data_IF_366515962356
#
_entry.id   IF_366515962356
#
_cell.length_a   1.000
_cell.length_b   1.000
_cell.length_c   1.000
_cell.angle_alpha   90.00
_cell.angle_beta   90.00
_cell.angle_gamma   90.00
#
_symmetry.space_group_name_H-M   'P 1'
#
loop_
_entity.id
_entity.type
_entity.pdbx_description
1 polymer ?
#
# COMPACT_ATOMS: atom_id res chain seq x y z
N UNK A 1 6.18 -20.33 -9.61
CA UNK A 1 7.62 -20.87 -8.74
C UNK A 1 8.57 -19.63 -9.35
N UNK A 2 9.44 -19.23 -8.82
CA UNK A 2 10.91 -18.97 -9.08
C UNK A 2 11.95 -19.57 -9.28
N UNK A 3 12.62 -19.46 -10.46
CA UNK A 3 13.44 -20.59 -11.32
C UNK A 3 14.40 -19.75 -10.71
N UNK A 4 15.57 -20.54 -10.22
CA UNK A 4 16.83 -20.46 -9.89
C UNK A 4 17.77 -20.74 -10.51
N UNK A 5 19.25 -20.52 -10.96
CA UNK A 5 20.10 -21.65 -11.78
C UNK A 5 20.25 -22.87 -11.57
N UNK A 6 20.47 -22.93 -10.39
CA UNK A 6 20.63 -23.89 -9.51
C UNK A 6 19.36 -25.43 -9.96
N UNK A 7 18.54 -24.62 -10.14
CA UNK A 7 16.94 -25.47 -10.48
C UNK A 7 17.13 -26.06 -12.24
N UNK A 8 17.67 -25.56 -12.53
CA UNK A 8 18.18 -26.02 -14.12
C UNK A 8 19.41 -26.71 -14.40
N UNK A 9 20.33 -26.34 -13.42
CA UNK A 9 21.68 -26.97 -13.08
C UNK A 9 20.96 -28.77 -12.52
N UNK A 10 20.22 -28.61 -11.61
CA UNK A 10 19.91 -30.06 -10.71
C UNK A 10 18.68 -30.65 -11.97
N UNK A 11 17.97 -30.33 -12.70
CA UNK A 11 16.83 -30.61 -14.08
C UNK A 11 18.33 -31.39 -14.83
N UNK A 12 19.29 -30.81 -15.48
CA UNK A 12 20.55 -31.38 -15.86
C UNK A 12 21.39 -32.61 -14.98
N UNK A 13 20.98 -32.34 -13.60
CA UNK A 13 21.87 -33.64 -13.14
C UNK A 13 20.85 -34.99 -12.88
N UNK A 14 19.52 -34.71 -13.38
CA UNK A 14 18.04 -35.41 -13.22
C UNK A 14 18.37 -36.12 -14.59
N UNK A 15 19.19 -35.42 -16.02
CA UNK A 15 18.94 -35.93 -17.34
C UNK A 15 17.91 -35.54 -17.86
N UNK A 16 16.65 -34.58 -16.95
CA UNK A 16 15.11 -34.44 -17.87
C UNK A 16 15.82 -32.57 -18.85
N UNK A 17 16.67 -32.83 -19.08
CA UNK A 17 17.14 -31.11 -19.71
C UNK A 17 18.96 -31.75 -20.20
N UNK A 18 19.39 -31.31 -21.13
CA UNK A 18 20.67 -31.12 -21.68
C UNK A 18 21.37 -29.98 -21.10
N UNK A 19 22.91 -29.96 -20.80
CA UNK A 19 23.38 -28.47 -20.56
C UNK A 19 22.98 -27.00 -21.30
N UNK A 20 23.35 -27.34 -22.76
CA UNK A 20 22.89 -26.60 -23.39
C UNK A 20 21.28 -26.05 -23.59
N UNK A 21 20.53 -27.01 -23.05
CA UNK A 21 19.50 -26.72 -23.03
C UNK A 21 19.12 -25.53 -21.83
N UNK A 22 19.62 -26.03 -20.60
CA UNK A 22 19.72 -25.68 -19.39
C UNK A 22 20.30 -24.07 -19.66
N UNK A 23 21.20 -23.68 -20.54
CA UNK A 23 21.83 -22.60 -20.68
C UNK A 23 20.78 -21.67 -21.89
N UNK A 24 20.54 -22.26 -22.76
CA UNK A 24 19.57 -21.57 -23.63
C UNK A 24 18.16 -21.32 -22.98
N UNK A 25 17.22 -21.79 -22.31
CA UNK A 25 16.62 -21.60 -21.21
C UNK A 25 16.66 -20.62 -20.43
N UNK A 26 17.89 -20.40 -19.33
CA UNK A 26 18.42 -19.37 -18.89
C UNK A 26 18.49 -18.06 -19.48
N UNK A 27 19.20 -18.35 -20.53
CA UNK A 27 19.17 -16.51 -20.95
C UNK A 27 18.07 -16.23 -21.47
N UNK A 28 17.33 -17.11 -22.66
CA UNK A 28 15.35 -16.79 -22.85
C UNK A 28 15.07 -16.05 -21.57
N UNK A 29 15.00 -16.58 -20.27
CA UNK A 29 14.35 -16.75 -19.52
C UNK A 29 14.91 -15.42 -18.42
N UNK A 30 16.34 -14.88 -18.95
CA UNK A 30 16.89 -13.69 -17.93
C UNK A 30 16.34 -12.59 -19.47
N UNK A 31 16.98 -12.55 -20.45
CA UNK A 31 15.79 -11.97 -21.44
C UNK A 31 14.47 -11.67 -20.97
N UNK A 32 13.59 -12.31 -20.73
CA UNK A 32 12.43 -12.54 -20.75
C UNK A 32 12.05 -11.36 -19.39
N UNK A 33 12.84 -11.63 -18.41
CA UNK A 33 12.48 -10.91 -17.14
C UNK A 33 13.57 -10.10 -16.97
N UNK A 34 14.22 -9.15 -17.58
CA UNK A 34 15.25 -8.23 -17.77
C UNK A 34 14.36 -6.99 -17.48
N UNK A 35 12.91 -7.17 -18.03
CA UNK A 35 12.32 -5.92 -17.78
C UNK A 35 11.28 -5.50 -16.67
N UNK A 36 11.54 -6.47 -15.97
CA UNK A 36 10.75 -6.79 -14.09
C UNK A 36 11.54 -6.23 -13.27
N UNK A 37 11.18 -5.51 -12.43
CA UNK A 37 11.69 -5.07 -11.59
C UNK A 37 12.30 -5.94 -10.28
N UNK A 38 13.69 -5.96 -10.64
CA UNK A 38 14.44 -7.11 -9.97
C UNK A 38 15.16 -6.26 -8.11
N UNK A 39 15.13 -7.43 -7.20
CA UNK A 39 16.07 -5.90 -5.74
C UNK A 39 17.20 -6.56 -6.19
N UNK A 40 17.55 -5.63 -6.96
CA UNK A 40 19.30 -5.48 -7.18
C UNK A 40 19.50 -3.94 -6.40
N UNK A 41 20.64 -4.08 -6.32
CA UNK A 41 21.56 -2.79 -6.02
C UNK A 41 21.16 -1.70 -6.96
N UNK A 42 21.10 -1.66 -8.37
CA UNK A 42 20.65 -0.39 -9.35
C UNK A 42 18.93 0.09 -9.17
N UNK A 43 18.29 -1.27 -8.89
CA UNK A 43 16.81 -0.61 -8.99
C UNK A 43 16.65 -0.08 -7.26
N UNK A 44 17.48 -0.91 -6.20
CA UNK A 44 17.40 -0.06 -5.01
C UNK A 44 17.94 1.50 -4.85
N UNK A 45 18.66 1.59 -5.80
CA UNK A 45 19.50 3.07 -6.09
C UNK A 45 18.25 4.12 -6.48
N UNK A 46 17.97 3.64 -7.60
CA UNK A 46 16.75 4.06 -7.93
C UNK A 46 15.68 4.50 -6.97
N UNK A 47 14.89 3.64 -6.49
CA UNK A 47 13.85 3.58 -5.67
C UNK A 47 14.30 4.42 -4.45
N UNK A 48 15.38 4.28 -3.95
CA UNK A 48 15.98 5.12 -2.85
C UNK A 48 16.16 6.67 -3.10
N UNK A 49 16.60 6.93 -4.11
CA UNK A 49 17.14 8.50 -4.58
C UNK A 49 15.53 8.91 -5.03
N UNK A 50 15.06 8.45 -5.48
CA UNK A 50 13.65 8.84 -5.85
C UNK A 50 12.60 8.98 -4.25
N UNK A 51 12.61 8.39 -3.53
CA UNK A 51 12.60 8.40 -2.11
C UNK A 51 12.95 9.69 -1.42
N UNK A 52 14.25 9.74 -1.82
CA UNK A 52 14.70 10.86 -1.10
C UNK A 52 14.34 12.58 -1.59
N UNK A 53 14.02 12.22 -2.96
CA UNK A 53 13.79 13.27 -3.80
C UNK A 53 12.04 13.56 -3.40
N UNK A 54 11.61 12.47 -2.95
CA UNK A 54 9.95 12.89 -2.56
C UNK A 54 10.21 13.35 -1.06
N UNK A 55 10.95 12.89 0.28
CA UNK A 55 11.06 13.34 1.62
C UNK A 55 11.46 14.45 1.23
N UNK A 56 12.73 15.52 0.63
CA UNK A 56 13.12 16.70 0.49
C UNK A 56 12.09 17.45 0.19
N UNK A 57 11.32 17.11 -1.06
CA UNK A 57 10.47 17.98 -1.47
C UNK A 57 8.94 18.04 -0.66
N UNK A 58 8.62 17.34 0.32
CA UNK A 58 7.60 17.32 1.02
C UNK A 58 7.53 16.94 2.35
N UNK A 59 8.42 16.15 3.10
CA UNK A 59 9.00 15.85 4.45
C UNK A 59 10.04 17.10 4.99
N UNK A 60 10.87 17.49 4.27
CA UNK A 60 11.79 18.43 5.00
C UNK A 60 11.95 19.73 4.19
N UNK A 61 11.12 19.99 3.52
CA UNK A 61 10.52 21.77 3.51
C UNK A 61 10.65 22.24 4.85
N UNK A 62 11.77 23.04 5.00
CA UNK A 62 11.91 23.82 6.08
C UNK A 62 10.78 25.28 6.06
N UNK A 63 11.25 25.63 7.18
CA UNK A 63 10.87 27.45 7.10
C UNK A 63 11.29 28.18 6.00
N UNK A 64 12.55 27.94 5.61
CA UNK A 64 13.19 28.67 4.67
C UNK A 64 12.45 28.96 3.09
N UNK A 65 11.84 27.51 2.91
CA UNK A 65 11.02 27.57 2.12
C UNK A 65 9.90 28.45 1.88
N UNK A 66 8.81 28.59 2.79
CA UNK A 66 8.22 29.15 3.66
C UNK A 66 8.30 30.99 2.82
N UNK A 67 9.68 31.55 2.88
CA UNK A 67 10.10 32.64 2.70
C UNK A 67 9.96 33.13 1.08
N UNK A 68 10.07 32.07 0.28
CA UNK A 68 9.43 32.14 -0.99
C UNK A 68 8.11 32.77 -1.55
N UNK A 69 7.09 32.52 -0.15
CA UNK A 69 5.81 33.27 -0.26
C UNK A 69 4.75 32.08 -1.40
N UNK A 70 3.68 31.84 -1.32
CA UNK A 70 2.45 31.12 -2.28
C UNK A 70 2.84 30.84 -3.62
N UNK A 71 3.20 32.20 -4.24
CA UNK A 71 3.56 32.45 -5.79
C UNK A 71 5.12 31.47 -6.19
N UNK A 72 5.89 31.82 -4.98
CA UNK A 72 6.95 31.38 -5.09
C UNK A 72 7.08 30.06 -5.21
N UNK A 73 6.40 29.41 -3.95
CA UNK A 73 6.16 27.53 -3.95
C UNK A 73 5.82 27.05 -5.11
N UNK A 74 4.53 27.80 -5.47
CA UNK A 74 3.97 26.78 -7.09
C UNK A 74 4.79 27.06 -8.10
N UNK A 75 5.63 28.20 -8.25
CA UNK A 75 6.16 28.41 -9.44
C UNK A 75 7.59 27.31 -9.23
N UNK A 76 8.20 27.63 -8.38
CA UNK A 76 9.26 25.83 -8.25
C UNK A 76 8.90 24.66 -8.02
N UNK A 77 7.66 24.31 -7.70
CA UNK A 77 7.18 23.00 -7.97
C UNK A 77 6.67 23.01 -9.09
N UNK A 78 5.56 23.64 -9.73
CA UNK A 78 5.87 23.55 -10.97
C UNK A 78 6.82 23.08 -12.26
N UNK A 79 7.78 24.16 -11.90
CA UNK A 79 8.94 24.09 -13.38
C UNK A 79 9.84 22.72 -12.71
N UNK A 80 9.65 22.13 -11.28
CA UNK A 80 10.75 20.94 -11.04
C UNK A 80 9.40 19.97 -11.25
N UNK A 81 8.36 20.15 -11.27
CA UNK A 81 7.62 18.87 -11.67
C UNK A 81 7.46 18.86 -13.28
N UNK A 82 7.39 20.09 -14.19
CA UNK A 82 8.20 20.14 -15.59
C UNK A 82 9.06 19.31 -15.85
N UNK A 83 10.43 19.71 -15.14
CA UNK A 83 11.96 18.75 -15.12
C UNK A 83 11.52 17.56 -14.92
N UNK A 84 11.10 16.90 -14.11
CA UNK A 84 10.75 15.86 -13.63
C UNK A 84 10.33 14.74 -15.02
N UNK A 85 8.83 15.01 -15.43
CA UNK A 85 8.18 15.09 -16.47
C UNK A 85 9.15 15.07 -17.97
N UNK A 86 9.88 15.73 -18.12
CA UNK A 86 10.70 15.58 -19.46
C UNK A 86 11.48 14.77 -19.65
N UNK A 87 12.29 14.68 -17.88
CA UNK A 87 13.72 13.87 -18.16
C UNK A 87 12.78 12.43 -17.91
N UNK A 88 11.91 12.36 -17.47
CA UNK A 88 11.39 11.03 -16.88
C UNK A 88 10.63 10.30 -18.29
N UNK A 89 9.87 10.88 -19.40
CA UNK A 89 9.36 11.36 -20.76
C UNK A 89 10.63 10.76 -21.89
N UNK A 90 11.89 11.40 -21.32
CA UNK A 90 12.68 10.95 -22.20
C UNK A 90 13.29 9.79 -21.63
N UNK A 91 13.41 9.13 -20.65
CA UNK A 91 13.62 8.05 -20.20
C UNK A 91 12.99 7.05 -20.41
N UNK A 92 11.72 7.07 -20.37
CA UNK A 92 10.42 5.99 -20.73
C UNK A 92 10.25 5.77 -22.08
N UNK A 93 10.10 6.86 -23.06
CA UNK A 93 10.72 6.66 -24.32
C UNK A 93 11.30 6.64 -25.31
N UNK A 94 12.25 7.28 -24.91
CA UNK A 94 13.56 7.25 -25.97
C UNK A 94 14.46 6.16 -25.78
N UNK A 95 14.79 5.94 -23.98
CA UNK A 95 15.62 4.82 -23.56
C UNK A 95 15.18 3.76 -22.88
N UNK A 96 13.65 3.34 -23.08
CA UNK A 96 12.88 2.63 -22.47
C UNK A 96 13.47 1.77 -21.07
N UNK A 97 14.01 3.12 -20.66
CA UNK A 97 14.37 2.67 -18.97
C UNK A 97 12.70 3.08 -18.11
N UNK A 98 11.87 1.97 -18.20
CA UNK A 98 11.04 2.12 -17.52
C UNK A 98 10.82 2.61 -16.44
N UNK A 99 11.87 1.70 -15.32
CA UNK A 99 12.00 2.15 -13.74
C UNK A 99 12.41 3.66 -13.12
N UNK A 100 13.62 4.29 -13.87
CA UNK A 100 13.49 5.36 -13.55
C UNK A 100 12.93 6.26 -14.18
N UNK A 101 12.27 6.17 -15.56
CA UNK A 101 11.15 7.25 -15.69
C UNK A 101 10.22 7.41 -15.15
N UNK A 102 9.50 5.97 -14.61
CA UNK A 102 8.21 5.79 -13.88
C UNK A 102 8.36 6.35 -12.87
N UNK A 103 9.53 6.29 -12.08
CA UNK A 103 10.07 7.28 -10.79
C UNK A 103 10.00 8.39 -11.09
N UNK A 104 10.42 9.03 -11.99
CA UNK A 104 10.35 10.41 -12.09
C UNK A 104 9.23 11.11 -12.35
N UNK A 105 8.09 10.27 -12.85
CA UNK A 105 6.88 10.58 -13.46
C UNK A 105 6.25 10.10 -11.34
N UNK A 106 6.50 9.65 -10.51
CA UNK A 106 5.88 9.57 -9.47
C UNK A 106 6.54 10.76 -8.65
N UNK A 107 7.78 11.49 -8.87
CA UNK A 107 8.16 12.27 -8.31
C UNK A 107 7.10 13.33 -8.80
N UNK A 108 7.02 13.60 -9.62
CA UNK A 108 6.42 14.63 -10.69
C UNK A 108 5.08 14.95 -10.05
N UNK A 109 4.37 13.49 -10.19
CA UNK A 109 3.11 13.54 -9.36
C UNK A 109 3.15 13.84 -7.74
N UNK A 110 4.24 13.96 -6.75
CA UNK A 110 4.17 14.12 -5.63
C UNK A 110 4.26 15.18 -5.15
N UNK A 111 4.96 16.25 -6.12
CA UNK A 111 5.12 17.97 -6.02
C UNK A 111 3.39 18.54 -6.53
N UNK A 112 2.22 17.56 -6.81
CA UNK A 112 0.83 17.86 -7.12
C UNK A 112 0.85 19.05 -5.75
N UNK A 113 0.62 18.19 -4.63
CA UNK A 113 0.41 18.68 -3.62
C UNK A 113 0.97 20.24 -3.16
N UNK A 114 2.02 19.93 -3.28
CA UNK A 114 2.68 21.17 -3.13
C UNK A 114 2.50 22.57 -4.43
N UNK A 115 1.89 22.44 -5.03
CA UNK A 115 2.12 23.21 -6.66
C UNK A 115 0.85 23.63 -5.70
N UNK A 116 -0.63 23.05 -5.53
CA UNK A 116 -1.78 23.85 -5.30
C UNK A 116 -1.80 24.12 -3.68
N UNK A 117 -0.61 23.87 -2.58
CA UNK A 117 -0.59 25.09 -1.67
C UNK A 117 -0.20 25.60 -1.86
N UNK A 118 1.15 25.92 -2.74
CA UNK A 118 1.42 27.38 -3.48
C UNK A 118 0.50 28.22 -3.84
N UNK A 119 -0.71 28.02 -4.62
CA UNK A 119 -1.46 28.32 -5.18
C UNK A 119 -2.94 29.22 -4.04
N UNK A 120 -2.98 28.24 -2.93
CA UNK A 120 -3.90 28.26 -2.21
C UNK A 120 -3.40 29.19 -1.38
N UNK A 121 -2.12 29.70 -0.91
CA UNK A 121 -1.43 30.54 -0.79
C UNK A 121 -1.23 32.01 -0.96
N UNK A 122 -1.02 31.46 -2.29
CA UNK A 122 -0.80 33.09 -3.05
C UNK A 122 -2.37 33.71 -3.35
N UNK A 123 -3.30 32.66 -4.08
CA UNK A 123 -4.46 34.00 -3.30
C UNK A 123 -5.51 33.51 -2.00
N UNK A 124 -5.00 33.18 -1.07
CA UNK A 124 -5.62 33.27 0.09
C UNK A 124 -7.18 32.46 -0.18
N UNK A 125 -7.10 31.40 -1.07
CA UNK A 125 -8.02 30.54 -1.00
C UNK A 125 -7.80 29.04 -0.45
N UNK A 126 -8.76 29.24 1.24
CA UNK A 126 -8.72 27.74 2.06
C UNK A 126 -10.37 27.31 2.05
N UNK A 127 -10.49 26.31 2.10
CA UNK A 127 -12.24 25.50 2.30
C UNK A 127 -12.59 25.80 3.70
N UNK A 128 -11.68 25.61 4.43
CA UNK A 128 -12.13 26.15 5.56
C UNK A 128 -11.46 27.85 6.45
N UNK A 129 -10.33 27.35 6.90
CA UNK A 129 -9.36 28.35 7.53
C UNK A 129 -8.19 28.47 6.84
N UNK A 130 -7.44 28.80 7.24
CA UNK A 130 -5.80 28.92 6.75
C UNK A 130 -5.30 28.02 7.65
N UNK A 131 -4.65 26.19 6.52
CA UNK A 131 -4.29 25.52 7.62
C UNK A 131 -2.94 25.42 8.11
N UNK A 132 -2.37 26.82 8.10
CA UNK A 132 -1.25 27.28 8.58
C UNK A 132 0.05 26.59 7.23
N UNK A 133 1.46 26.01 8.23
CA UNK A 133 2.35 25.66 7.08
C UNK A 133 2.21 24.43 6.27
N UNK A 134 2.98 24.52 5.25
CA UNK A 134 3.11 23.42 4.50
C UNK A 134 3.59 21.92 5.20
N UNK A 135 4.78 22.07 6.49
CA UNK A 135 4.97 21.40 7.21
C UNK A 135 3.53 20.70 7.83
N UNK A 136 2.48 21.44 8.25
CA UNK A 136 1.28 20.90 8.98
C UNK A 136 0.61 20.29 8.60
N UNK A 137 0.54 19.78 7.07
CA UNK A 137 -0.06 18.91 6.03
C UNK A 137 0.03 17.56 6.52
N UNK A 138 1.08 17.03 7.20
CA UNK A 138 1.63 15.76 7.97
C UNK A 138 1.27 16.06 9.37
N UNK A 139 0.87 17.06 9.98
CA UNK A 139 0.83 17.05 11.35
C UNK A 139 -0.49 17.04 12.09
N UNK A 140 -1.37 17.92 11.25
CA UNK A 140 -2.64 18.53 11.31
C UNK A 140 -3.57 17.71 10.72
N UNK A 141 -4.54 17.44 11.00
CA UNK A 141 -5.71 17.09 10.02
C UNK A 141 -6.60 18.56 9.93
N UNK A 142 -6.54 18.98 8.68
CA UNK A 142 -7.59 19.95 8.49
C UNK A 142 -8.51 20.17 7.03
N UNK A 143 -9.46 20.43 7.07
CA UNK A 143 -10.43 20.00 5.51
C UNK A 143 -9.71 21.19 4.54
N UNK A 144 -8.93 21.86 4.88
CA UNK A 144 -8.21 22.65 3.73
C UNK A 144 -6.73 22.32 3.01
N UNK A 145 -6.61 20.88 3.32
CA UNK A 145 -5.98 20.31 2.82
C UNK A 145 -6.27 19.27 1.73
N UNK A 146 -7.77 19.00 1.39
CA UNK A 146 -8.56 18.59 0.60
C UNK A 146 -8.01 18.58 -0.97
N UNK A 147 -8.10 19.51 -1.19
CA UNK A 147 -7.96 19.81 -2.74
C UNK A 147 -6.19 19.61 -2.94
N UNK A 148 -5.28 19.51 -2.28
CA UNK A 148 -4.14 18.90 -2.77
C UNK A 148 -4.25 17.66 -2.40
N UNK A 149 -5.31 16.75 -1.93
CA UNK A 149 -4.71 15.71 -1.81
C UNK A 149 -5.84 14.93 -3.45
N UNK A 150 -7.31 15.77 -3.67
CA UNK A 150 -8.08 15.66 -5.15
C UNK A 150 -6.99 15.69 -6.20
N UNK A 151 -6.05 17.14 -6.18
CA UNK A 151 -5.35 17.48 -7.20
C UNK A 151 -4.27 16.60 -7.21
N UNK A 152 -3.52 15.82 -6.23
CA UNK A 152 -2.88 14.29 -6.42
C UNK A 152 -3.61 13.26 -6.95
N UNK A 153 -4.51 12.80 -6.53
CA UNK A 153 -5.28 11.95 -6.75
C UNK A 153 -5.88 12.27 -8.47
N UNK A 154 -6.06 13.18 -8.88
CA UNK A 154 -6.07 13.60 -10.29
C UNK A 154 -5.24 13.68 -11.50
N UNK A 155 -3.64 14.27 -10.74
CA UNK A 155 -2.50 13.98 -11.42
C UNK A 155 -1.80 12.90 -11.78
N UNK A 156 -1.98 11.73 -10.31
CA UNK A 156 -1.62 10.51 -10.89
C UNK A 156 -2.51 9.85 -11.47
N UNK A 157 -3.96 9.44 -11.78
CA UNK A 157 -4.96 8.96 -12.50
C UNK A 157 -4.47 9.75 -14.06
N UNK A 158 -4.32 10.99 -14.32
CA UNK A 158 -3.60 11.25 -16.00
C UNK A 158 -2.59 10.82 -15.83
N UNK A 159 -1.35 10.94 -14.73
CA UNK A 159 -0.39 10.07 -15.32
C UNK A 159 -0.28 9.03 -15.41
N UNK A 160 -1.26 8.13 -15.32
CA UNK A 160 -0.74 6.38 -15.23
C UNK A 160 -1.88 6.42 -16.44
N UNK A 161 -2.46 6.90 -16.98
CA UNK A 161 -3.23 6.96 -18.60
C UNK A 161 -2.04 7.07 -19.69
N UNK A 162 -1.02 7.46 -19.32
CA UNK A 162 0.38 7.81 -19.65
C UNK A 162 1.05 6.71 -19.70
N UNK A 163 1.56 6.59 -18.37
CA UNK A 163 2.20 6.08 -18.39
C UNK A 163 2.29 4.79 -16.83
N UNK A 164 2.16 3.77 -17.21
CA UNK A 164 1.70 2.25 -17.10
C UNK A 164 2.66 2.17 -15.91
N UNK A 165 2.96 2.65 -14.74
CA UNK A 165 3.97 2.03 -13.86
C UNK A 165 3.31 2.01 -12.13
N UNK A 166 3.34 0.83 -11.85
CA UNK A 166 2.39 0.41 -10.77
C UNK A 166 3.30 1.44 -9.29
N UNK A 167 3.97 2.03 -9.64
CA UNK A 167 4.59 2.65 -8.00
C UNK A 167 4.10 3.65 -8.00
N UNK A 168 3.34 4.59 -9.35
CA UNK A 168 2.41 5.71 -9.79
C UNK A 168 1.08 6.01 -8.82
N UNK A 169 0.59 4.33 -8.52
CA UNK A 169 -0.38 4.56 -7.22
C UNK A 169 0.13 5.22 -6.10
N UNK A 170 1.18 4.90 -5.36
CA UNK A 170 2.03 5.30 -4.01
C UNK A 170 1.27 6.75 -3.63
N UNK A 171 1.53 7.33 -4.48
CA UNK A 171 1.08 9.19 -4.25
C UNK A 171 -0.26 9.50 -3.92
N UNK A 172 -0.96 8.54 -5.33
CA UNK A 172 -2.34 7.95 -5.29
C UNK A 172 -2.85 7.86 -3.70
N UNK A 173 -2.98 6.38 -3.56
CA UNK A 173 -2.82 5.87 -2.24
C UNK A 173 -2.64 6.41 -0.69
N UNK A 174 -1.47 7.39 -0.93
CA UNK A 174 -1.19 8.01 0.04
C UNK A 174 -2.32 9.59 0.21
N UNK A 175 -2.58 9.90 -0.74
CA UNK A 175 -3.45 10.97 -0.57
C UNK A 175 -4.95 10.91 -0.35
N UNK A 176 -5.29 9.53 -0.93
CA UNK A 176 -6.36 8.96 -0.21
C UNK A 176 -6.55 8.70 1.41
N UNK A 177 -5.56 8.32 1.31
CA UNK A 177 -5.51 8.03 3.15
C UNK A 177 -5.75 9.25 3.65
N UNK A 178 -4.75 10.08 3.34
CA UNK A 178 -5.08 11.50 4.42
C UNK A 178 -6.61 12.15 4.05
N UNK A 179 -6.91 12.00 2.49
CA UNK A 179 -8.43 12.18 2.47
C UNK A 179 -9.35 11.69 3.32
N UNK A 180 -9.21 10.32 3.84
CA UNK A 180 -10.17 9.79 4.74
C UNK A 180 -10.35 10.35 6.36
N UNK A 181 -8.76 11.04 6.63
CA UNK A 181 -8.95 12.16 7.59
C UNK A 181 -9.80 13.55 7.57
N UNK A 182 -9.27 13.97 6.33
CA UNK A 182 -9.82 15.30 6.34
C UNK A 182 -10.60 15.49 5.82
N UNK A 183 -11.76 14.80 4.95
CA UNK A 183 -13.12 14.40 4.97
C UNK A 183 -14.10 14.46 5.97
N UNK A 184 -13.42 14.23 7.06
CA UNK A 184 -14.53 14.12 8.44
C UNK A 184 -14.92 15.52 8.88
N UNK A 185 -14.29 16.56 9.39
CA UNK A 185 -14.16 17.66 9.47
C UNK A 185 -15.10 18.43 8.50
N UNK A 186 -14.62 18.12 6.86
CA UNK A 186 -15.74 19.01 6.19
C UNK A 186 -16.70 18.27 5.91
N UNK A 187 -17.22 17.27 6.53
CA UNK A 187 -18.88 16.79 6.08
C UNK A 187 -19.73 17.22 7.16
N UNK A 188 -18.55 17.25 8.63
CA UNK A 188 -19.71 16.99 10.06
C UNK A 188 -19.05 18.45 10.61
N UNK A 189 -18.70 19.49 10.01
CA UNK A 189 -18.11 21.00 10.38
C UNK A 189 -17.24 20.90 11.64
N UNK A 190 -16.78 21.41 11.98
CA UNK A 190 -15.50 21.71 13.33
C UNK A 190 -16.12 21.98 14.56
N UNK A 191 -17.41 22.33 14.50
CA UNK A 191 -18.14 22.38 15.75
C UNK A 191 -18.34 21.01 16.50
N UNK A 192 -18.53 20.34 16.05
CA UNK A 192 -18.80 18.41 16.36
C UNK A 192 -17.46 17.97 16.31
N UNK A 193 -16.37 18.75 17.44
CA UNK A 193 -15.29 17.75 17.33
C UNK A 193 -15.82 16.48 18.31
N UNK A 194 -15.99 15.07 17.02
CA UNK A 194 -15.98 14.14 17.60
C UNK A 194 -14.88 13.26 16.89
N UNK A 195 -13.90 12.52 17.77
CA UNK A 195 -12.98 11.68 17.27
C UNK A 195 -13.53 10.11 17.15
N UNK A 196 -14.32 10.11 17.57
CA UNK A 196 -14.83 8.77 17.40
C UNK A 196 -15.63 8.98 15.81
N UNK A 197 -16.37 10.16 15.67
CA UNK A 197 -17.06 10.11 13.90
C UNK A 197 -15.42 9.81 13.24
N UNK A 198 -14.69 11.01 13.84
CA UNK A 198 -13.34 10.62 12.56
C UNK A 198 -12.94 9.15 12.30
N UNK A 199 -12.44 7.84 13.49
CA UNK A 199 -12.42 7.22 13.20
C UNK A 199 -13.55 5.92 12.77
N UNK A 200 -14.51 6.88 12.76
CA UNK A 200 -15.82 5.49 12.06
C UNK A 200 -15.61 6.08 10.47
N UNK A 201 -15.06 7.36 10.17
CA UNK A 201 -15.00 7.70 8.84
C UNK A 201 -14.20 7.10 8.05
N UNK A 202 -12.80 6.72 8.79
CA UNK A 202 -11.35 6.41 8.48
C UNK A 202 -11.63 4.72 8.17
N UNK A 203 -12.91 4.46 9.28
CA UNK A 203 -12.57 2.40 8.50
C UNK A 203 -13.33 2.39 7.70
N UNK A 204 -14.73 3.14 7.70
CA UNK A 204 -15.77 3.06 6.66
C UNK A 204 -14.73 3.24 4.94
N UNK A 205 -14.23 4.36 5.09
CA UNK A 205 -13.26 4.84 3.90
C UNK A 205 -12.16 3.89 3.48
N UNK A 206 -11.48 3.27 4.52
CA UNK A 206 -10.87 2.50 4.41
C UNK A 206 -11.08 1.37 3.85
N UNK A 207 -12.41 0.70 4.24
CA UNK A 207 -12.80 -0.55 3.30
C UNK A 207 -13.56 0.05 1.78
N UNK A 208 -13.68 1.23 1.63
CA UNK A 208 -13.70 1.65 0.67
C UNK A 208 -12.94 1.29 -0.43
N UNK A 209 -11.42 1.95 0.23
CA UNK A 209 -10.45 1.77 -0.26
C UNK A 209 -9.77 0.37 -0.74
N UNK A 210 -9.82 -0.56 0.19
CA UNK A 210 -10.09 -2.18 -0.06
C UNK A 210 -10.32 -2.68 -1.20
N UNK A 211 -11.60 -2.35 -1.34
CA UNK A 211 -12.93 -2.81 -2.52
C UNK A 211 -12.52 -2.28 -3.68
N UNK A 212 -12.13 -0.93 -3.56
CA UNK A 212 -11.44 -0.02 -4.80
C UNK A 212 -10.26 -1.26 -5.48
N UNK A 213 -9.48 -0.98 -4.43
CA UNK A 213 -8.13 -2.03 -4.74
C UNK A 213 -8.35 -3.80 -5.33
N UNK A 214 -9.23 -4.17 -4.25
CA UNK A 214 -10.04 -5.35 -4.85
C UNK A 214 -10.09 -5.31 -6.32
N UNK A 215 -11.30 -4.82 -6.82
CA UNK A 215 -11.48 -4.33 -7.92
C UNK A 215 -10.29 -4.15 -9.20
N UNK A 216 -9.39 -3.42 -8.88
CA UNK A 216 -8.07 -2.88 -9.70
C UNK A 216 -7.53 -4.22 -9.84
N UNK A 217 -7.43 -4.84 -8.72
CA UNK A 217 -6.38 -6.79 -8.02
C UNK A 217 -7.12 -7.18 -9.59
N UNK A 218 -8.29 -7.13 -9.67
CA UNK A 218 -9.34 -8.62 -10.40
C UNK A 218 -9.39 -7.96 -12.25
N UNK A 219 -9.30 -6.72 -12.33
CA UNK A 219 -8.54 -5.80 -13.65
C UNK A 219 -7.50 -6.05 -14.07
N UNK A 220 -6.43 -6.16 -13.39
CA UNK A 220 -5.50 -6.04 -13.76
C UNK A 220 -4.28 -7.38 -13.65
N UNK A 221 -3.93 -7.72 -15.15
CA UNK A 221 -3.38 -9.05 -14.89
C UNK A 221 -1.68 -8.56 -14.00
N UNK A 222 -1.85 -9.97 -13.16
CA UNK A 222 -0.47 -9.83 -12.22
C UNK A 222 0.74 -9.82 -13.04
N UNK A 223 0.77 -10.07 -14.41
CA UNK A 223 1.59 -10.24 -15.14
C UNK A 223 2.52 -8.83 -15.30
N UNK A 224 1.34 -8.05 -15.66
CA UNK A 224 1.56 -6.03 -16.13
C UNK A 224 2.37 -5.24 -15.18
N UNK A 225 2.05 -5.68 -13.48
CA UNK A 225 2.99 -5.34 -12.47
C UNK A 225 1.49 -5.16 -11.36
N UNK A 226 1.94 -4.75 -10.32
CA UNK A 226 1.20 -4.87 -8.76
C UNK A 226 0.69 -3.40 -8.62
N UNK A 227 -0.20 -3.36 -9.17
CA UNK A 227 -1.39 -1.37 -9.35
C UNK A 227 -1.85 -1.65 -8.00
N UNK A 228 -2.53 -2.78 -7.27
CA UNK A 228 -3.10 -2.57 -6.12
C UNK A 228 -2.59 -2.79 -5.04
N UNK A 229 -1.51 -3.21 -4.81
CA UNK A 229 -0.65 -3.41 -4.09
C UNK A 229 -0.83 -1.98 -2.61
N UNK A 230 -0.80 -0.57 -3.31
CA UNK A 230 -0.67 0.56 -2.59
C UNK A 230 -1.79 0.83 -2.02
N UNK A 231 -2.75 0.61 -2.59
CA UNK A 231 -4.42 0.81 -2.42
C UNK A 231 -5.00 0.05 -1.19
N UNK A 232 -4.77 -1.50 -1.39
CA UNK A 232 -4.15 -2.23 -0.01
C UNK A 232 -3.69 -2.08 0.96
N UNK A 233 -2.18 -1.47 1.17
CA UNK A 233 -1.59 -0.97 1.84
C UNK A 233 -2.41 0.11 2.92
N UNK A 234 -2.59 1.25 1.82
CA UNK A 234 -3.39 2.62 2.60
C UNK A 234 -4.74 2.24 2.86
N UNK A 235 -5.21 1.65 2.33
CA UNK A 235 -6.81 1.07 2.68
C UNK A 235 -6.60 0.61 3.63
N UNK A 236 -5.91 -0.80 4.54
CA UNK A 236 -5.69 -1.23 5.16
C UNK A 236 -5.37 -0.84 6.50
N UNK A 237 -3.91 0.59 6.35
CA UNK A 237 -3.60 1.61 7.74
C UNK A 237 -4.76 2.34 7.57
N UNK A 238 -5.75 3.06 7.05
CA UNK A 238 -6.99 3.87 7.47
C UNK A 238 -7.83 3.04 8.31
N UNK A 239 -8.40 1.81 7.62
CA UNK A 239 -9.16 0.53 8.44
C UNK A 239 -8.72 0.52 9.41
N UNK A 240 -7.44 -0.17 9.73
CA UNK A 240 -6.69 -1.00 11.06
C UNK A 240 -6.69 0.08 11.91
N UNK A 241 -5.70 1.09 11.93
CA UNK A 241 -5.60 2.11 12.44
C UNK A 241 -7.42 3.20 13.04
N UNK A 242 -8.03 3.12 12.04
CA UNK A 242 -9.10 3.61 12.58
C UNK A 242 -9.95 2.44 13.63
N UNK A 243 -10.10 1.04 13.22
CA UNK A 243 -10.38 0.54 14.21
C UNK A 243 -9.61 0.16 15.41
N UNK A 244 -8.64 0.04 15.89
CA UNK A 244 -7.44 -0.25 16.79
C UNK A 244 -7.52 1.17 17.15
N UNK A 245 -7.57 2.31 16.76
CA UNK A 245 -7.80 3.50 17.71
C UNK A 245 -9.35 3.99 18.25
N UNK A 246 -9.82 3.40 18.12
CA UNK A 246 -11.85 3.41 18.38
C UNK A 246 -12.07 3.19 19.68
N UNK A 247 -11.05 2.16 20.36
CA UNK A 247 -11.13 1.97 21.48
C UNK A 247 -12.62 1.21 22.07
N UNK A 248 -11.98 0.10 22.68
CA UNK A 248 -13.32 -1.23 23.44
C UNK A 248 -13.61 -0.80 24.97
N UNK A 249 -14.48 -0.63 24.86
CA UNK A 249 -15.18 -0.37 26.27
C UNK A 249 -15.40 -1.18 27.13
N UNK A 250 -15.34 -2.31 26.47
CA UNK A 250 -16.21 -3.87 27.42
C UNK A 250 -15.29 -5.05 26.31
N UNK A 251 -15.45 -5.87 27.28
CA UNK A 251 -14.21 -7.01 26.57
C UNK A 251 -14.74 -7.90 25.21
N UNK A 252 -16.42 -7.74 25.09
CA UNK A 252 -16.71 -8.18 24.21
C UNK A 252 -16.51 -7.37 22.67
N UNK A 253 -16.12 -6.09 23.09
CA UNK A 253 -15.97 -5.60 21.51
C UNK A 253 -14.31 -5.67 21.57
N UNK A 254 -13.56 -5.70 22.05
CA UNK A 254 -12.43 -6.81 22.08
C UNK A 254 -12.02 -8.01 21.38
N UNK A 255 -12.68 -8.85 22.29
CA UNK A 255 -13.09 -10.14 21.05
C UNK A 255 -13.63 -9.95 19.64
N UNK A 256 -14.71 -8.92 19.30
CA UNK A 256 -14.72 -8.78 18.31
C UNK A 256 -13.70 -8.50 17.47
N UNK A 257 -12.96 -7.34 17.91
CA UNK A 257 -11.71 -6.88 17.51
C UNK A 257 -11.34 -8.29 17.13
N UNK A 258 -10.58 -8.90 17.89
CA UNK A 258 -9.65 -10.23 17.42
C UNK A 258 -10.25 -10.81 16.54
N UNK A 259 -11.70 -11.24 16.51
CA UNK A 259 -11.91 -11.80 15.43
C UNK A 259 -11.72 -11.24 14.00
N UNK A 260 -12.49 -9.67 13.79
CA UNK A 260 -12.25 -8.68 12.64
C UNK A 260 -10.78 -8.90 11.87
N UNK A 261 -9.81 -9.26 13.33
CA UNK A 261 -8.31 -9.53 12.73
C UNK A 261 -8.04 -11.12 12.35
N UNK A 262 -8.63 -12.26 12.76
CA UNK A 262 -8.51 -12.82 12.46
C UNK A 262 -9.10 -13.20 10.94
N UNK A 263 -10.16 -12.36 11.14
CA UNK A 263 -10.64 -11.88 9.09
C UNK A 263 -9.84 -11.77 8.22
N UNK A 264 -9.20 -10.61 8.80
CA UNK A 264 -8.28 -10.09 7.48
C UNK A 264 -6.75 -11.42 7.24
N UNK A 265 -6.39 -12.08 8.63
CA UNK A 265 -5.91 -13.24 8.18
C UNK A 265 -6.40 -14.08 7.04
N UNK A 266 -7.65 -14.58 7.15
CA UNK A 266 -8.29 -15.44 6.49
C UNK A 266 -8.29 -14.94 4.76
N UNK A 267 -8.66 -13.71 4.71
CA UNK A 267 -8.76 -13.03 3.88
C UNK A 267 -7.13 -12.93 3.11
N UNK A 268 -5.88 -12.45 3.62
CA UNK A 268 -4.63 -13.02 3.24
C UNK A 268 -4.44 -13.81 2.27
N UNK A 269 -5.14 -15.52 2.85
CA UNK A 269 -5.07 -16.26 1.88
C UNK A 269 -5.90 -16.24 0.81
N UNK A 270 -7.13 -15.95 0.67
CA UNK A 270 -8.07 -15.87 -0.27
C UNK A 270 -7.45 -14.58 -1.66
N UNK A 271 -6.94 -13.89 -0.85
CA UNK A 271 -6.77 -12.32 -1.75
C UNK A 271 -5.04 -12.65 -2.42
N UNK A 272 -4.45 -13.81 -1.85
CA UNK A 272 -3.27 -13.64 -1.93
C UNK A 272 -2.29 -12.96 -1.58
N UNK A 273 -2.67 -11.89 -0.77
CA UNK A 273 -1.80 -10.85 -0.12
C UNK A 273 -1.30 -10.51 1.04
N UNK A 274 -0.12 -10.66 1.26
CA UNK A 274 0.83 -10.73 2.39
C UNK A 274 0.56 -9.35 3.57
N UNK A 275 -0.09 -8.13 2.74
CA UNK A 275 -0.47 -7.06 3.85
C UNK A 275 -1.48 -7.54 4.50
N UNK A 276 -2.28 -8.22 4.31
CA UNK A 276 -3.78 -8.51 5.13
C UNK A 276 -2.93 -9.28 6.48
N UNK A 277 -1.94 -10.43 6.23
CA UNK A 277 -1.38 -11.15 7.27
C UNK A 277 -0.73 -10.11 8.38
N UNK A 278 -0.02 -9.31 7.77
CA UNK A 278 0.73 -8.25 8.80
C UNK A 278 -0.34 -7.55 9.67
N UNK A 279 -1.48 -6.76 9.03
CA UNK A 279 -2.18 -6.17 9.89
C UNK A 279 -3.03 -7.22 11.25
N UNK A 280 -3.38 -7.85 10.56
CA UNK A 280 -4.53 -9.20 11.19
C UNK A 280 -3.59 -9.99 12.23
N UNK A 281 -2.34 -10.02 12.35
CA UNK A 281 -0.96 -10.10 13.04
C UNK A 281 -1.32 -9.51 13.97
N UNK A 282 -0.59 -8.44 13.49
CA UNK A 282 -0.39 -7.51 14.22
C UNK A 282 -1.57 -6.81 15.79
N UNK A 283 -3.13 -7.18 15.13
CA UNK A 283 -4.11 -7.06 15.69
C UNK A 283 -4.67 -8.12 16.93
N UNK A 284 -4.35 -9.10 16.09
CA UNK A 284 -4.21 -10.80 17.45
C UNK A 284 -3.05 -10.61 18.16
N UNK A 285 -2.25 -10.38 18.24
CA UNK A 285 -1.15 -10.02 19.06
C UNK A 285 -1.28 -9.21 20.03
N UNK A 286 -2.01 -7.93 19.62
CA UNK A 286 -1.75 -7.00 20.94
C UNK A 286 -3.69 -6.98 21.30
N UNK A 287 -4.33 -7.96 20.91
CA UNK A 287 -5.38 -8.94 21.57
C UNK A 287 -4.78 -10.18 22.85
N UNK A 288 -3.95 -10.45 22.49
CA UNK A 288 -3.55 -11.47 23.47
C UNK A 288 -2.24 -10.58 23.83
N UNK A 289 -1.80 -10.00 23.63
CA UNK A 289 -1.30 -9.25 24.80
C UNK A 289 -2.22 -8.42 25.96
N UNK A 290 -3.12 -7.71 25.14
CA UNK A 290 -3.87 -7.63 26.50
C UNK A 290 -4.61 -8.30 27.26
N UNK A 291 -4.86 -9.57 26.87
CA UNK A 291 -5.31 -11.05 27.68
C UNK A 291 -3.91 -11.45 28.60
N UNK A 292 -2.94 -11.33 27.97
CA UNK A 292 -1.72 -11.30 28.85
C UNK A 292 -1.71 -10.41 30.16
N UNK A 293 -1.66 -8.83 29.76
CA UNK A 293 -1.27 -7.84 30.75
C UNK A 293 -2.27 -7.59 31.78
N UNK A 294 -3.52 -7.62 31.18
CA UNK A 294 -5.14 -7.15 32.11
C UNK A 294 -5.83 -8.34 32.31
N UNK A 295 -5.86 -9.34 31.93
CA UNK A 295 -6.69 -10.33 32.41
C UNK A 295 -6.46 -11.45 33.19
N UNK A 296 -5.09 -11.53 32.74
CA UNK A 296 -4.34 -13.23 33.27
C UNK A 296 -2.72 -12.78 34.10
N UNK A 297 -2.89 -11.39 34.06
CA UNK A 297 -1.42 -11.40 34.68
C UNK A 297 -0.75 -11.92 35.70
N UNK A 298 -1.56 -12.43 36.57
CA UNK A 298 -0.86 -13.83 37.71
C UNK A 298 -1.45 -15.23 37.44
N UNK A 299 -1.23 -15.56 36.21
CA UNK A 299 -2.03 -16.87 35.57
C UNK A 299 -0.49 -16.95 34.93
N UNK A 300 0.50 -18.18 35.57
CA UNK A 300 1.57 -18.57 35.33
C UNK A 300 1.26 -19.78 33.98
N UNK A 301 -0.44 -20.64 33.95
CA UNK A 301 -0.96 -21.27 33.32
C UNK A 301 -1.23 -20.65 31.57
N UNK A 302 -1.11 -19.41 31.75
CA UNK A 302 -1.37 -18.81 30.15
C UNK A 302 -0.25 -18.75 29.44
N UNK A 303 0.80 -18.16 29.81
CA UNK A 303 2.10 -18.56 28.74
C UNK A 303 1.87 -19.89 28.38
N UNK A 304 1.32 -21.02 28.69
CA UNK A 304 1.61 -22.37 28.96
C UNK A 304 0.44 -22.65 27.63
N UNK A 305 -0.56 -22.36 28.17
CA UNK A 305 -2.05 -22.24 27.10
C UNK A 305 -1.43 -21.54 25.49
N UNK A 306 -0.97 -20.73 25.40
CA UNK A 306 -0.51 -19.97 24.72
C UNK A 306 0.52 -21.00 23.53
N UNK A 307 1.70 -21.43 24.64
CA UNK A 307 2.20 -22.19 23.83
C UNK A 307 1.91 -23.06 22.99
N UNK A 308 0.90 -24.10 23.78
CA UNK A 308 -0.19 -25.37 22.88
C UNK A 308 -0.85 -24.68 22.16
N UNK A 309 -1.74 -23.81 22.23
CA UNK A 309 -2.17 -23.02 20.83
C UNK A 309 -0.98 -22.60 19.98
N UNK A 310 0.01 -21.92 19.76
CA UNK A 310 0.74 -21.80 18.77
C UNK A 310 1.70 -23.19 18.21
N UNK A 311 1.43 -24.17 19.18
CA UNK A 311 1.75 -25.96 18.37
C UNK A 311 0.64 -26.00 17.36
N UNK A 312 -0.53 -25.73 18.23
CA UNK A 312 -1.48 -26.55 17.33
C UNK A 312 -1.71 -25.83 16.03
N UNK A 313 -1.74 -24.55 16.29
CA UNK A 313 -1.95 -23.75 14.75
C UNK A 313 -0.49 -24.30 13.57
N UNK A 314 0.70 -24.74 13.87
CA UNK A 314 1.57 -25.08 13.54
C UNK A 314 1.34 -26.45 12.66
N UNK A 315 0.84 -27.16 14.14
CA UNK A 315 0.33 -28.40 13.44
C UNK A 315 -0.61 -28.58 12.32
N UNK A 316 -2.09 -27.42 12.53
CA UNK A 316 -3.06 -27.61 11.65
C UNK A 316 -2.14 -26.86 10.10
N UNK A 317 -1.89 -25.82 10.02
CA UNK A 317 -0.82 -25.71 8.66
C UNK A 317 0.09 -26.33 8.08
N UNK A 318 0.60 -27.59 8.73
CA UNK A 318 1.25 -28.79 8.47
C UNK A 318 0.72 -29.80 8.12
N UNK A 319 -0.93 -30.32 8.53
CA UNK A 319 -1.71 -31.23 8.09
C UNK A 319 -2.21 -30.24 6.43
N UNK A 320 -2.45 -29.13 6.56
CA UNK A 320 -3.20 -28.49 5.53
C UNK A 320 -2.31 -28.35 4.20
N UNK A 321 -0.89 -28.40 4.63
CA UNK A 321 0.01 -28.25 3.63
C UNK A 321 0.08 -29.59 2.96
N UNK A 322 0.45 -30.84 3.73
CA UNK A 322 0.13 -32.29 3.42
C UNK A 322 -0.48 -32.43 2.49
N UNK A 323 -1.94 -32.50 3.05
CA UNK A 323 -3.24 -31.99 2.05
C UNK A 323 -3.87 -31.38 1.15
N UNK A 324 -3.06 -30.17 0.54
CA UNK A 324 -3.41 -29.10 -0.57
C UNK A 324 -4.06 -29.14 -1.29
N UNK A 325 -3.21 -30.37 -2.07
CA UNK A 325 -4.00 -30.60 -3.45
C UNK A 325 -5.25 -31.49 -3.13
N UNK A 326 -5.52 -32.19 -2.75
CA UNK A 326 -7.39 -32.62 -1.89
C UNK A 326 -7.91 -31.43 -1.41
N UNK A 327 -7.66 -30.44 -0.73
CA UNK A 327 -8.32 -29.59 -0.29
C UNK A 327 -8.90 -28.11 -1.62
N UNK A 328 -7.83 -28.32 -2.05
CA UNK A 328 -7.94 -27.20 -3.51
C UNK A 328 -8.89 -28.07 -4.47
N UNK A 329 -8.55 -29.17 -4.57
CA UNK A 329 -9.14 -29.75 -5.63
C UNK A 329 -10.97 -29.96 -4.78
N UNK A 330 -10.77 -30.02 -3.84
CA UNK A 330 -12.49 -30.28 -3.17
C UNK A 330 -12.82 -28.53 -3.16
N UNK A 331 -12.51 -27.48 -2.92
CA UNK A 331 -12.71 -26.33 -2.75
C UNK A 331 -13.18 -25.44 -4.45
N UNK A 332 -12.16 -26.28 -4.96
CA UNK A 332 -12.30 -26.21 -6.59
C UNK A 332 -14.00 -26.62 -7.03
N UNK A 333 -14.40 -27.77 -6.23
CA UNK A 333 -15.48 -28.69 -6.55
C UNK A 333 -16.91 -27.79 -5.75
N UNK A 334 -16.29 -27.26 -5.42
CA UNK A 334 -17.26 -26.09 -3.99
C UNK A 334 -18.03 -25.01 -4.81
N UNK A 335 -16.82 -24.54 -5.41
CA UNK A 335 -16.63 -23.16 -6.12
C UNK A 335 -17.19 -23.04 -7.29
N UNK A 336 -18.53 -22.76 -7.70
CA UNK A 336 -19.30 -22.43 -8.80
C UNK A 336 -18.39 -21.68 -9.91
N UNK A 337 -18.20 -21.82 -11.54
CA UNK A 337 -17.60 -21.43 -12.27
C UNK A 337 -17.56 -19.70 -11.94
N UNK A 338 -19.10 -19.17 -12.17
CA UNK A 338 -18.79 -17.38 -11.43
C UNK A 338 -18.32 -16.85 -9.98
N UNK A 339 -17.94 -17.74 -9.57
CA UNK A 339 -17.02 -17.46 -8.29
C UNK A 339 -15.66 -17.59 -8.30
N UNK A 340 -15.22 -18.37 -9.60
CA UNK A 340 -13.66 -18.29 -9.93
C UNK A 340 -13.11 -17.14 -10.67
N UNK A 341 -14.38 -16.56 -11.07
CA UNK A 341 -14.00 -14.72 -11.48
C UNK A 341 -13.54 -14.02 -10.47
N UNK A 342 -13.67 -14.57 -9.66
CA UNK A 342 -13.78 -13.23 -8.34
C UNK A 342 -12.59 -13.72 -7.77
N UNK A 343 -11.32 -14.75 -7.49
CA UNK A 343 -10.36 -14.68 -7.62
C UNK A 343 -9.62 -13.77 -8.72
N UNK A 344 -8.54 -13.86 -7.82
CA UNK A 344 -7.11 -13.02 -8.59
C UNK A 344 -7.03 -13.93 -9.53
N UNK A 345 -6.18 -13.26 -10.83
CA UNK A 345 -5.54 -14.12 -11.57
C UNK A 345 -4.08 -14.34 -11.69
N UNK A 346 -3.46 -14.87 -11.90
CA UNK A 346 -2.24 -15.31 -11.78
C UNK A 346 -1.95 -14.48 -13.07
#
# INVERSE_FOLDING_TARGET
MKIYREDLDWAVSQGLITAEQANALWNALSMRNSERPQFNFVNVSYYFGALIVISAMTWFMTLAWESFGGGGIFLLASIYALCFVLAGSNLWWRQQMKIPGGLLFTIAVSLTPLAIYGLQRATGFWLQDNPGTYQDFYTWIKGSWFLMELGTIIAGLIAIKFVRFPFLIAPIAFSLYFMSMDIAPLLFGEKNYNWQLRLSVSVWFGIACIVIAYLVDIRTRRRDGDYAFWLYFFGLLAFWWGLTLMGDSNELQKFIYCLINLGLILLSVLLRRKVFIVFGGMGVFGYLGHLAYSIFKNAILFPFALTVLGIFIIYLGTVYQRNSRKIEVFLERLLPDNMRRFLPRE
#
